data_IF_257286101555
#
_entry.id   IF_257286101555
#
_cell.length_a   1.000
_cell.length_b   1.000
_cell.length_c   1.000
_cell.angle_alpha   90.00
_cell.angle_beta   90.00
_cell.angle_gamma   90.00
#
_symmetry.space_group_name_H-M   'P 1'
#
loop_
_entity.id
_entity.type
_entity.pdbx_description
1 polymer ?
#
# COMPACT_ATOMS: atom_id res chain seq x y z
N UNK A 1 -1.73 -21.65 12.20
CA UNK A 1 -2.05 -22.10 11.34
C UNK A 1 -3.35 -21.91 11.17
N UNK A 2 -4.50 -22.03 10.04
CA UNK A 2 -6.41 -21.76 9.74
C UNK A 2 -7.13 -22.48 11.09
N UNK A 3 -6.44 -24.30 11.52
CA UNK A 3 -7.47 -24.67 12.05
C UNK A 3 -7.03 -23.85 13.73
N UNK A 4 -6.05 -23.31 14.04
CA UNK A 4 -5.85 -22.59 15.11
C UNK A 4 -6.64 -21.26 15.43
N UNK A 5 -6.88 -20.57 14.19
CA UNK A 5 -8.03 -19.16 13.93
C UNK A 5 -9.05 -19.80 13.95
N UNK A 6 -9.57 -20.60 13.47
CA UNK A 6 -10.59 -21.61 13.36
C UNK A 6 -11.19 -22.17 14.91
N UNK A 7 -10.46 -22.67 15.69
CA UNK A 7 -10.80 -22.78 17.12
C UNK A 7 -10.60 -21.82 18.02
N UNK A 8 -9.84 -20.55 18.08
CA UNK A 8 -9.70 -19.50 18.43
C UNK A 8 -10.95 -18.57 18.42
N UNK A 9 -11.69 -18.36 17.00
CA UNK A 9 -13.12 -17.88 16.63
C UNK A 9 -14.18 -19.04 16.70
N UNK A 10 -14.37 -20.06 16.83
CA UNK A 10 -15.12 -21.10 17.25
C UNK A 10 -15.62 -20.92 18.99
N UNK A 11 -14.09 -21.01 19.32
CA UNK A 11 -14.41 -20.80 20.94
C UNK A 11 -15.11 -19.21 21.27
N UNK A 12 -14.46 -18.39 20.42
CA UNK A 12 -15.14 -16.69 20.93
C UNK A 12 -16.49 -16.83 20.41
N UNK A 13 -16.76 -17.54 19.26
CA UNK A 13 -18.22 -17.26 19.03
C UNK A 13 -19.29 -18.22 20.12
N UNK A 14 -18.69 -19.24 20.37
CA UNK A 14 -19.37 -20.20 21.43
C UNK A 14 -19.48 -18.96 22.93
N UNK A 15 -18.23 -18.74 23.43
CA UNK A 15 -18.75 -18.12 24.26
C UNK A 15 -19.50 -16.33 24.44
N UNK A 16 -19.69 -15.64 23.63
CA UNK A 16 -20.41 -14.62 23.36
C UNK A 16 -21.89 -15.12 22.93
N UNK A 17 -22.30 -16.06 22.16
CA UNK A 17 -23.44 -16.51 21.61
C UNK A 17 -24.15 -17.46 22.68
N UNK A 18 -23.51 -18.23 23.80
CA UNK A 18 -23.45 -19.42 24.58
C UNK A 18 -24.17 -20.75 23.42
N UNK A 19 -23.75 -20.66 22.48
CA UNK A 19 -23.77 -21.85 21.64
C UNK A 19 -22.73 -22.71 21.30
N UNK A 20 -22.73 -24.09 21.34
CA UNK A 20 -21.60 -24.93 21.10
C UNK A 20 -21.87 -25.55 19.34
N UNK A 21 -21.23 -24.70 18.66
CA UNK A 21 -21.27 -24.83 17.35
C UNK A 21 -20.08 -24.84 16.75
N UNK A 22 -19.62 -25.41 15.79
CA UNK A 22 -18.19 -25.52 15.09
C UNK A 22 -18.54 -24.86 13.76
N UNK A 23 -17.73 -23.62 13.86
CA UNK A 23 -18.04 -22.77 12.97
C UNK A 23 -17.22 -23.17 11.53
N UNK A 24 -18.04 -23.15 10.45
CA UNK A 24 -17.49 -23.45 8.62
C UNK A 24 -16.83 -22.88 8.19
N UNK A 25 -15.79 -22.90 7.29
CA UNK A 25 -14.74 -22.45 6.66
C UNK A 25 -15.67 -20.78 6.51
N UNK A 26 -16.96 -21.03 5.45
CA UNK A 26 -17.68 -19.54 5.47
C UNK A 26 -18.05 -19.12 6.71
N UNK A 27 -18.16 -18.75 7.96
CA UNK A 27 -18.36 -18.47 9.16
C UNK A 27 -17.39 -18.10 9.43
N UNK A 28 -15.91 -18.65 9.99
CA UNK A 28 -15.18 -17.92 10.05
C UNK A 28 -14.26 -17.00 9.50
N UNK A 29 -14.92 -17.02 7.72
CA UNK A 29 -14.72 -15.57 7.35
C UNK A 29 -15.11 -14.63 7.33
N UNK A 30 -16.35 -14.51 7.74
CA UNK A 30 -17.44 -13.79 7.67
C UNK A 30 -16.77 -13.03 9.36
N UNK A 31 -16.98 -14.12 10.51
CA UNK A 31 -16.46 -13.95 12.04
C UNK A 31 -15.26 -13.16 11.93
N UNK A 32 -13.94 -13.85 11.04
CA UNK A 32 -12.60 -12.47 10.84
C UNK A 32 -13.01 -11.53 10.59
N UNK A 33 -14.14 -10.72 9.90
CA UNK A 33 -14.88 -9.90 9.53
C UNK A 33 -15.39 -8.59 10.23
N UNK A 34 -16.00 -9.33 11.05
CA UNK A 34 -16.29 -9.11 12.32
C UNK A 34 -15.36 -8.73 13.86
N UNK A 35 -14.94 -9.09 13.75
CA UNK A 35 -13.51 -9.54 15.33
C UNK A 35 -12.43 -8.26 15.04
N UNK A 36 -11.86 -7.97 13.71
CA UNK A 36 -11.12 -6.64 13.62
C UNK A 36 -12.12 -5.70 13.74
N UNK A 37 -11.40 -4.99 15.21
CA UNK A 37 -12.37 -3.66 15.44
C UNK A 37 -12.14 -2.63 14.76
N UNK A 38 -12.03 -2.64 13.60
CA UNK A 38 -11.59 -2.01 12.20
C UNK A 38 -12.49 -2.04 11.30
N UNK A 39 -13.97 -0.82 11.38
CA UNK A 39 -14.86 -0.75 10.90
C UNK A 39 -14.04 0.89 10.89
N UNK A 40 -12.57 0.88 10.52
CA UNK A 40 -12.05 2.27 9.68
C UNK A 40 -13.00 2.53 8.52
N UNK A 41 -13.28 3.81 8.25
CA UNK A 41 -13.54 4.40 6.75
C UNK A 41 -12.80 3.81 5.86
N UNK A 42 -11.65 2.93 5.67
CA UNK A 42 -10.54 2.43 4.82
C UNK A 42 -11.30 1.10 4.30
N UNK A 43 -11.46 0.60 4.90
CA UNK A 43 -11.36 -0.99 5.59
C UNK A 43 -11.75 -1.70 4.82
N UNK A 44 -12.69 -2.00 3.96
CA UNK A 44 -13.07 -3.42 3.11
C UNK A 44 -11.57 -4.07 2.48
N UNK A 45 -11.29 -3.60 1.83
CA UNK A 45 -10.01 -3.35 0.58
C UNK A 45 -8.69 -3.68 1.45
N UNK A 46 -8.56 -3.23 2.39
CA UNK A 46 -6.85 -2.99 2.79
C UNK A 46 -7.13 -4.73 4.03
N UNK A 47 -8.19 -4.54 4.51
CA UNK A 47 -9.24 -5.82 5.32
C UNK A 47 -8.93 -6.98 4.67
N UNK A 48 -9.57 -6.65 3.44
CA UNK A 48 -9.28 -8.49 2.44
C UNK A 48 -7.89 -9.00 2.10
N UNK A 49 -7.47 -7.89 1.70
CA UNK A 49 -5.47 -7.59 1.41
C UNK A 49 -4.92 -8.39 2.87
N UNK A 50 -5.20 -8.43 4.20
CA UNK A 50 -4.34 -8.53 5.18
C UNK A 50 -4.64 -9.70 5.45
N UNK A 51 -6.05 -10.42 5.41
CA UNK A 51 -6.85 -11.39 5.70
C UNK A 51 -6.00 -12.32 4.80
N UNK A 52 -5.89 -11.97 3.31
CA UNK A 52 -5.72 -12.56 2.10
C UNK A 52 -4.02 -12.82 2.39
N UNK A 53 -3.08 -12.24 2.74
CA UNK A 53 -1.79 -12.12 3.07
C UNK A 53 -1.59 -13.16 4.29
N UNK A 54 -2.29 -13.48 5.10
CA UNK A 54 -2.16 -14.24 6.29
C UNK A 54 -2.34 -15.58 6.17
N UNK A 55 -3.86 -15.76 5.38
CA UNK A 55 -4.28 -16.79 4.51
C UNK A 55 -3.30 -17.72 3.67
N UNK A 56 -2.03 -16.77 2.71
CA UNK A 56 -1.35 -17.24 1.50
C UNK A 56 -0.18 -17.29 2.58
N UNK A 57 0.09 -17.25 3.75
CA UNK A 57 0.91 -18.04 4.62
C UNK A 57 0.74 -19.23 5.55
N UNK A 58 -0.64 -19.43 5.11
CA UNK A 58 -0.83 -20.98 6.16
C UNK A 58 -0.42 -21.83 5.19
N UNK A 59 0.45 -22.81 5.25
CA UNK A 59 0.55 -23.74 4.67
C UNK A 59 0.12 -24.63 3.80
N UNK A 60 0.06 -25.46 2.41
CA UNK A 60 -0.93 -25.50 1.06
C UNK A 60 -1.44 -26.87 1.27
N UNK A 61 -0.89 -27.87 2.69
CA UNK A 61 -1.71 -28.95 3.36
C UNK A 61 -3.23 -28.57 3.45
N UNK A 62 -3.38 -27.51 4.09
CA UNK A 62 -4.83 -27.60 4.80
C UNK A 62 -5.93 -26.74 4.37
N UNK A 63 -5.80 -26.93 2.73
CA UNK A 63 -6.60 -26.12 2.17
C UNK A 63 -8.15 -26.45 2.08
N UNK A 64 -8.84 -25.63 2.35
CA UNK A 64 -10.18 -25.87 2.90
C UNK A 64 -10.56 -25.11 1.46
N UNK A 65 -11.39 -26.20 0.94
CA UNK A 65 -11.56 -25.46 -1.14
C UNK A 65 -12.73 -23.90 -0.96
N UNK A 66 -12.82 -24.18 0.63
CA UNK A 66 -14.06 -22.96 0.87
C UNK A 66 -13.37 -21.61 0.37
N UNK A 67 -11.97 -22.02 1.58
CA UNK A 67 -11.28 -20.10 1.28
C UNK A 67 -10.84 -20.00 0.15
N UNK A 68 -10.31 -20.80 -0.94
CA UNK A 68 -9.76 -20.62 -2.27
C UNK A 68 -10.93 -20.15 -2.56
N UNK A 69 -12.25 -20.32 -2.25
CA UNK A 69 -13.37 -19.70 -3.11
C UNK A 69 -13.44 -18.49 -3.10
N UNK A 70 -13.58 -18.07 -1.52
CA UNK A 70 -13.71 -16.79 -0.83
C UNK A 70 -12.49 -15.72 -1.29
N UNK A 71 -11.66 -16.02 -1.15
CA UNK A 71 -10.31 -15.64 -1.49
C UNK A 71 -10.38 -14.95 -3.25
N UNK A 72 -10.74 -15.74 -4.01
CA UNK A 72 -10.64 -15.98 -5.68
C UNK A 72 -12.20 -14.77 -5.62
N UNK A 73 -13.26 -15.13 -5.05
CA UNK A 73 -14.20 -14.00 -5.08
C UNK A 73 -13.76 -12.56 -4.74
N UNK A 74 -12.93 -12.79 -3.62
CA UNK A 74 -13.10 -11.07 -3.29
C UNK A 74 -11.89 -10.64 -4.19
N UNK A 75 -10.62 -10.99 -4.62
CA UNK A 75 -10.16 -10.98 -5.64
C UNK A 75 -10.70 -10.15 -6.84
N UNK A 76 -11.52 -11.36 -7.37
CA UNK A 76 -12.09 -10.82 -8.53
C UNK A 76 -13.24 -9.39 -8.13
N UNK A 77 -13.64 -9.71 -6.70
CA UNK A 77 -14.31 -7.97 -6.49
C UNK A 77 -13.68 -7.19 -6.27
N UNK A 78 -12.36 -7.03 -5.95
CA UNK A 78 -11.49 -5.49 -5.89
C UNK A 78 -11.10 -5.43 -7.17
N UNK A 79 -11.19 -5.93 -8.03
CA UNK A 79 -10.49 -5.67 -9.60
C UNK A 79 -12.07 -5.00 -10.42
N UNK A 80 -13.05 -5.85 -10.21
CA UNK A 80 -14.48 -5.74 -10.92
C UNK A 80 -14.93 -4.52 -10.51
N UNK A 81 -14.77 -3.41 -9.10
CA UNK A 81 -15.74 -2.70 -9.08
C UNK A 81 -16.42 -2.83 -8.43
N UNK A 82 -16.19 -4.11 -7.40
CA UNK A 82 -17.74 -4.35 -6.14
C UNK A 82 -17.39 -4.33 -5.01
N UNK A 83 -18.34 -4.17 -3.79
CA UNK A 83 -17.92 -3.86 -2.79
C UNK A 83 -18.06 -4.82 -1.57
N UNK A 84 -18.01 -4.93 -0.56
CA UNK A 84 -18.69 -6.04 0.17
C UNK A 84 -19.67 -4.72 1.36
N UNK A 85 -21.14 -5.49 1.34
CA UNK A 85 -21.69 -4.90 2.43
C UNK A 85 -22.29 -6.12 3.34
N UNK A 86 -22.21 -6.12 4.48
CA UNK A 86 -23.15 -6.86 6.00
C UNK A 86 -22.51 -8.47 4.77
N UNK A 87 -21.27 -8.83 4.74
CA UNK A 87 -20.62 -10.27 4.36
C UNK A 87 -21.66 -10.65 3.11
N UNK A 88 -21.81 -9.87 1.79
CA UNK A 88 -22.62 -10.09 0.71
C UNK A 88 -21.86 -9.19 -0.04
N UNK A 89 -21.37 -9.37 -1.72
CA UNK A 89 -21.22 -8.53 -2.35
C UNK A 89 -21.61 -7.67 -3.46
N UNK A 90 -21.83 -6.96 -3.86
CA UNK A 90 -22.47 -5.95 -4.50
C UNK A 90 -21.25 -5.36 -5.52
N UNK A 91 -22.38 -4.89 -6.84
CA UNK A 91 -21.79 -4.32 -7.87
C UNK A 91 -22.81 -3.29 -8.30
N UNK A 92 -22.35 -2.03 -8.69
CA UNK A 92 -23.41 -0.97 -9.03
C UNK A 92 -23.69 -1.48 -10.38
N UNK A 93 -24.93 -1.61 -10.47
CA UNK A 93 -25.56 -1.85 -12.48
C UNK A 93 -26.54 -1.16 -13.11
N UNK A 94 -27.34 0.07 -11.93
CA UNK A 94 -28.30 1.13 -12.62
C UNK A 94 -28.45 2.06 -11.80
N UNK A 95 -29.08 3.17 -12.86
CA UNK A 95 -29.41 4.23 -12.53
C UNK A 95 -31.00 4.30 -12.85
N UNK A 96 -31.59 5.07 -11.82
CA UNK A 96 -33.11 4.88 -11.90
C UNK A 96 -33.70 5.86 -13.34
N UNK A 97 -34.74 5.81 -13.03
CA UNK A 97 -34.94 6.88 -13.78
C UNK A 97 -35.04 8.21 -14.06
N UNK A 98 -35.50 9.58 -14.57
CA UNK A 98 -34.87 10.91 -13.99
C UNK A 98 -36.37 11.09 -13.20
N UNK A 99 -35.82 12.02 -11.80
CA UNK A 99 -36.63 11.92 -11.30
C UNK A 99 -37.28 11.02 -10.18
N UNK A 100 -36.89 9.82 -10.30
CA UNK A 100 -36.91 9.29 -9.12
C UNK A 100 -35.76 8.73 -8.11
N UNK A 101 -36.14 9.43 -6.69
CA UNK A 101 -35.13 9.26 -5.93
C UNK A 101 -35.24 7.49 -5.51
N UNK A 102 -33.94 6.66 -5.06
CA UNK A 102 -34.29 5.29 -4.17
C UNK A 102 -34.82 5.25 -2.71
N UNK A 103 -34.66 6.27 -2.24
CA UNK A 103 -35.43 6.57 -0.79
C UNK A 103 -36.84 6.82 -0.92
N UNK A 104 -37.34 7.79 -1.98
CA UNK A 104 -38.35 8.56 -2.38
C UNK A 104 -39.44 6.91 -2.86
N UNK A 105 -39.18 5.94 -3.43
CA UNK A 105 -39.43 4.71 -3.54
C UNK A 105 -39.74 4.03 -2.66
N UNK A 106 -39.05 3.85 -1.98
CA UNK A 106 -38.95 3.20 -0.58
C UNK A 106 -40.24 3.64 0.33
N UNK A 107 -40.49 5.00 0.44
CA UNK A 107 -41.25 5.59 0.88
C UNK A 107 -42.80 5.61 0.71
N UNK A 108 -43.07 5.27 -0.81
CA UNK A 108 -44.45 5.04 -1.71
C UNK A 108 -44.43 3.88 -1.79
N UNK A 109 -43.86 2.50 -1.43
CA UNK A 109 -44.24 0.85 -1.47
C UNK A 109 -45.32 1.08 -0.40
N UNK A 110 -45.32 2.32 0.76
CA UNK A 110 -46.44 1.56 1.73
C UNK A 110 -48.04 2.32 1.14
N UNK A 111 -47.66 3.08 -0.44
CA UNK A 111 -48.81 3.82 -0.80
C UNK A 111 -49.55 3.21 -2.36
N UNK A 112 -49.13 2.03 -2.67
CA UNK A 112 -49.49 1.28 -3.85
C UNK A 112 -49.72 2.37 -5.02
N UNK A 113 -48.44 2.08 -5.48
CA UNK A 113 -48.10 2.69 -7.03
C UNK A 113 -47.15 1.22 -7.59
N UNK A 114 -47.22 1.71 -9.14
CA UNK A 114 -46.97 0.32 -9.61
C UNK A 114 -45.17 -0.59 -10.25
N UNK A 115 -44.59 0.19 -9.01
CA UNK A 115 -43.53 -0.08 -9.33
C UNK A 115 -42.91 -1.36 -8.41
N UNK A 116 -42.83 -2.49 -9.23
CA UNK A 116 -42.02 -3.46 -8.87
C UNK A 116 -41.10 -3.63 -7.44
N UNK A 117 -41.40 -3.17 -6.50
CA UNK A 117 -40.63 -3.21 -5.07
C UNK A 117 -40.88 -4.94 -4.69
N UNK A 118 -40.67 -5.91 -5.30
CA UNK A 118 -40.58 -7.35 -4.27
C UNK A 118 -39.48 -6.74 -2.77
N UNK A 119 -41.02 -6.79 -1.81
CA UNK A 119 -40.07 -6.39 0.14
C UNK A 119 -39.93 -8.06 0.04
N UNK A 120 -38.53 -8.21 -0.56
CA UNK A 120 -37.59 -9.67 0.12
C UNK A 120 -37.31 -8.98 1.28
N UNK A 121 -38.03 -9.45 2.30
CA UNK A 121 -37.50 -9.46 3.85
C UNK A 121 -36.42 -9.55 4.20
N UNK A 122 -35.41 -8.88 5.01
CA UNK A 122 -34.43 -8.37 5.32
C UNK A 122 -34.09 -9.41 6.57
N UNK A 123 -34.92 -10.82 6.66
CA UNK A 123 -33.92 -11.62 7.34
C UNK A 123 -32.77 -12.26 6.78
N UNK A 124 -32.50 -12.04 5.55
CA UNK A 124 -30.96 -12.11 4.83
C UNK A 124 -30.09 -10.67 4.90
N UNK A 125 -30.64 -9.67 5.53
CA UNK A 125 -29.74 -8.36 5.31
C UNK A 125 -30.19 -7.77 6.33
N UNK A 126 -29.04 -7.58 7.50
CA UNK A 126 -29.53 -6.76 8.98
C UNK A 126 -29.57 -5.14 8.90
N UNK A 127 -30.27 -4.46 9.61
CA UNK A 127 -30.51 -3.07 9.25
C UNK A 127 -29.25 -2.13 8.98
N UNK A 128 -29.39 -1.24 8.25
CA UNK A 128 -28.43 -0.77 7.86
C UNK A 128 -28.72 0.95 7.61
N UNK A 129 -27.95 2.23 7.64
CA UNK A 129 -28.00 3.25 7.05
C UNK A 129 -27.50 3.51 5.79
N UNK A 130 -28.85 4.07 5.37
CA UNK A 130 -28.23 4.45 3.83
C UNK A 130 -27.17 5.22 3.18
N UNK A 131 -26.42 6.33 4.47
CA UNK A 131 -25.43 6.71 3.91
C UNK A 131 -24.02 6.14 4.38
N UNK A 132 -24.10 4.65 5.11
CA UNK A 132 -23.11 3.78 5.18
C UNK A 132 -23.05 3.01 4.16
N UNK A 133 -24.10 2.51 3.41
CA UNK A 133 -23.95 2.07 2.34
C UNK A 133 -23.39 2.75 1.08
N UNK A 134 -23.88 3.89 0.60
CA UNK A 134 -23.15 4.31 0.08
C UNK A 134 -21.73 4.77 0.01
N UNK A 135 -20.82 5.05 1.51
CA UNK A 135 -19.79 5.53 1.79
C UNK A 135 -19.05 4.28 1.45
N UNK A 136 -19.19 3.30 1.40
CA UNK A 136 -18.87 1.67 1.30
C UNK A 136 -18.76 1.33 0.28
N UNK A 137 -19.70 1.78 -0.79
CA UNK A 137 -20.17 1.36 -2.55
C UNK A 137 -19.22 2.28 -3.07
N UNK A 138 -18.92 3.63 -2.90
CA UNK A 138 -18.07 4.75 -3.56
C UNK A 138 -18.93 5.08 -4.54
N UNK A 139 -20.03 4.97 -5.19
CA UNK A 139 -20.58 4.80 -6.34
C UNK A 139 -21.73 5.24 -5.86
N UNK A 140 -22.15 7.08 -5.11
CA UNK A 140 -22.78 7.96 -5.13
C UNK A 140 -24.07 8.10 -6.24
N UNK A 141 -23.66 7.93 -7.29
CA UNK A 141 -24.75 8.23 -8.79
C UNK A 141 -25.32 7.25 -9.12
N UNK A 142 -25.08 5.77 -8.37
CA UNK A 142 -25.68 4.31 -8.98
C UNK A 142 -27.21 4.52 -7.84
N UNK A 143 -27.54 3.78 -8.20
CA UNK A 143 -29.05 3.63 -7.68
C UNK A 143 -29.24 2.13 -7.59
N UNK A 144 -29.42 1.12 -8.38
CA UNK A 144 -29.47 -0.18 -8.36
C UNK A 144 -27.96 -0.78 -8.00
N UNK A 145 -28.36 -1.74 -7.49
CA UNK A 145 -27.10 -2.79 -7.04
C UNK A 145 -27.60 -4.27 -7.35
N UNK A 146 -26.71 -5.02 -7.65
CA UNK A 146 -26.21 -6.37 -7.81
C UNK A 146 -25.89 -6.69 -6.39
N UNK A 147 -26.78 -8.18 -5.94
CA UNK A 147 -25.81 -8.90 -4.99
C UNK A 147 -25.48 -10.13 -6.13
N UNK A 148 -23.95 -10.18 -5.53
CA UNK A 148 -23.66 -11.43 -6.51
C UNK A 148 -23.54 -12.54 -5.99
N UNK A 149 -23.81 -13.17 -4.54
CA UNK A 149 -24.29 -13.92 -4.25
C UNK A 149 -25.77 -14.16 -4.34
N UNK A 150 -26.98 -14.07 -4.57
CA UNK A 150 -28.45 -13.85 -4.62
C UNK A 150 -28.83 -13.66 -6.80
N UNK A 151 -27.67 -12.99 -7.16
CA UNK A 151 -27.72 -12.64 -8.45
C UNK A 151 -29.26 -11.71 -8.49
N UNK A 152 -29.75 -10.89 -7.49
CA UNK A 152 -30.38 -10.11 -7.17
C UNK A 152 -30.58 -8.49 -7.38
N UNK A 153 -31.13 -7.67 -8.02
CA UNK A 153 -30.95 -6.60 -7.81
C UNK A 153 -31.84 -5.60 -6.54
N UNK A 154 -31.17 -4.72 -5.68
CA UNK A 154 -31.43 -4.22 -4.69
C UNK A 154 -31.50 -2.71 -4.63
N UNK A 155 -32.11 -1.90 -4.36
CA UNK A 155 -32.21 -0.51 -4.04
C UNK A 155 -31.73 0.13 -2.56
N UNK A 156 -31.01 0.89 -2.26
CA UNK A 156 -31.30 1.17 -1.21
C UNK A 156 -31.79 2.07 -0.08
N UNK A 157 -32.18 1.63 1.14
CA UNK A 157 -33.54 2.80 1.52
C UNK A 157 -32.79 2.98 3.09
N UNK A 158 -33.83 4.37 4.31
CA UNK A 158 -33.06 4.35 4.85
C UNK A 158 -32.81 3.71 5.87
N UNK A 159 -33.42 1.97 6.37
CA UNK A 159 -33.07 1.53 7.25
C UNK A 159 -32.57 -0.07 6.66
N UNK A 160 -32.94 -0.11 5.11
CA UNK A 160 -33.13 -1.84 4.28
C UNK A 160 -32.25 -1.86 2.96
N UNK A 161 -32.12 -2.91 2.78
CA UNK A 161 -31.97 -3.17 1.08
C UNK A 161 -33.19 -2.91 0.72
N UNK A 162 -33.86 -3.35 -0.56
CA UNK A 162 -34.95 -3.40 -1.10
C UNK A 162 -34.81 -4.32 -2.20
N UNK A 163 -35.29 -5.28 -2.99
CA UNK A 163 -35.43 -6.24 -3.80
C UNK A 163 -35.98 -5.35 -5.27
N UNK A 164 -35.36 -5.25 -6.53
CA UNK A 164 -36.02 -4.37 -7.42
C UNK A 164 -36.07 -4.61 -8.33
N UNK A 165 -37.25 -5.14 -9.17
CA UNK A 165 -37.48 -5.56 -10.38
C UNK A 165 -37.78 -4.87 -11.33
N UNK A 166 -37.52 -3.74 -11.55
CA UNK A 166 -38.05 -2.72 -12.23
C UNK A 166 -36.95 -2.17 -12.98
N UNK A 167 -37.57 -1.48 -13.98
CA UNK A 167 -36.66 -0.55 -14.90
C UNK A 167 -35.90 0.06 -14.73
N UNK A 168 -34.47 -0.01 -15.36
CA UNK A 168 -33.34 1.19 -14.78
C UNK A 168 -32.50 1.01 -16.23
N UNK A 169 -32.17 2.16 -16.25
CA UNK A 169 -30.87 2.43 -17.26
C UNK A 169 -29.57 1.74 -16.46
N UNK A 170 -28.66 1.60 -17.54
CA UNK A 170 -27.57 0.57 -16.91
C UNK A 170 -26.64 1.60 -16.37
N UNK A 171 -26.08 1.52 -15.55
CA UNK A 171 -24.61 2.34 -14.58
C UNK A 171 -23.36 2.31 -15.10
N UNK A 172 -22.99 3.48 -16.27
CA UNK A 172 -22.47 3.44 -16.60
C UNK A 172 -20.55 3.61 -15.59
N UNK A 173 -19.99 3.21 -15.12
CA UNK A 173 -19.32 3.63 -14.23
C UNK A 173 -18.00 4.65 -14.65
N UNK A 174 -18.14 6.33 -14.15
CA UNK A 174 -17.60 6.95 -14.60
C UNK A 174 -16.20 6.47 -15.34
N UNK A 175 -15.94 6.61 -16.31
CA UNK A 175 -14.40 6.63 -16.73
C UNK A 175 -13.34 7.29 -15.69
N UNK A 176 -12.98 6.44 -15.51
CA UNK A 176 -11.45 7.32 -14.56
C UNK A 176 -10.70 7.10 -15.46
N UNK A 177 -10.75 8.32 -15.88
CA UNK A 177 -9.55 8.59 -16.78
C UNK A 177 -8.03 7.84 -16.15
N UNK A 178 -8.09 6.82 -17.04
CA UNK A 178 -6.51 6.11 -16.49
C UNK A 178 -5.86 7.19 -16.74
N UNK A 179 -4.89 7.56 -15.48
CA UNK A 179 -4.35 8.45 -15.39
C UNK A 179 -2.65 7.89 -16.05
N UNK A 180 -2.34 7.61 -17.21
CA UNK A 180 -1.01 7.35 -17.98
C UNK A 180 -0.37 8.11 -17.93
N UNK A 181 0.54 8.51 -16.54
CA UNK A 181 1.33 9.29 -16.36
C UNK A 181 2.91 8.91 -17.14
N UNK A 182 3.04 9.40 -18.01
CA UNK A 182 4.55 9.24 -18.96
C UNK A 182 5.81 9.62 -17.73
N UNK A 183 6.96 7.99 -17.55
CA UNK A 183 7.44 8.00 -16.58
C UNK A 183 8.32 9.77 -16.82
N UNK A 184 8.83 10.03 -15.70
CA UNK A 184 9.26 11.02 -15.32
C UNK A 184 10.13 10.95 -14.08
N UNK A 185 11.23 11.94 -13.81
CA UNK A 185 12.11 11.91 -12.84
C UNK A 185 11.51 12.94 -11.18
N UNK A 186 11.25 12.86 -10.57
CA UNK A 186 11.34 14.14 -9.41
C UNK A 186 12.38 15.34 -9.65
N UNK A 187 12.21 16.14 -9.02
CA UNK A 187 13.56 16.82 -9.04
C UNK A 187 13.87 17.85 -7.23
N UNK A 188 13.85 17.37 -6.62
CA UNK A 188 14.43 18.10 -5.65
C UNK A 188 14.51 19.55 -5.65
N UNK A 189 13.59 20.29 -5.22
CA UNK A 189 14.17 22.53 -5.31
C UNK A 189 14.07 22.67 -3.57
N UNK A 190 13.24 21.91 -3.05
CA UNK A 190 13.84 22.34 -1.93
C UNK A 190 14.80 21.90 -0.85
N UNK A 191 15.24 23.02 0.03
CA UNK A 191 16.59 22.84 0.84
C UNK A 191 16.48 22.31 2.17
N UNK A 192 15.02 22.33 2.37
CA UNK A 192 14.49 21.73 4.06
C UNK A 192 13.82 20.31 4.25
N UNK A 193 14.18 19.64 3.50
CA UNK A 193 13.94 18.57 3.02
C UNK A 193 13.47 17.82 4.74
N UNK A 194 12.74 17.27 5.13
CA UNK A 194 12.38 16.97 6.52
C UNK A 194 12.35 17.77 7.35
N UNK A 195 12.15 18.91 7.08
CA UNK A 195 11.74 20.08 8.26
C UNK A 195 10.57 19.83 9.20
N UNK A 196 10.54 20.17 10.23
CA UNK A 196 9.40 19.82 11.38
C UNK A 196 9.87 18.66 12.62
N UNK A 197 8.91 18.68 13.59
CA UNK A 197 9.50 18.34 14.63
C UNK A 197 8.90 16.44 14.45
N UNK A 198 9.20 15.79 15.13
CA UNK A 198 8.92 14.37 15.36
C UNK A 198 7.67 13.82 14.70
N UNK A 199 6.61 14.82 15.18
CA UNK A 199 4.99 14.25 14.96
C UNK A 199 4.59 14.54 13.53
N UNK A 200 5.27 15.73 12.74
CA UNK A 200 4.97 16.47 11.20
C UNK A 200 5.87 15.21 10.70
N UNK A 201 7.00 14.62 11.08
CA UNK A 201 7.62 13.77 9.84
C UNK A 201 7.22 12.43 10.08
N UNK A 202 6.43 12.04 11.10
CA UNK A 202 5.78 10.85 11.20
C UNK A 202 4.84 11.08 10.21
N UNK A 203 4.14 12.13 10.22
CA UNK A 203 2.70 12.34 9.63
C UNK A 203 2.73 12.33 7.86
N UNK A 204 4.17 12.69 7.56
CA UNK A 204 4.39 12.88 6.38
C UNK A 204 4.90 11.05 5.80
N UNK A 205 5.65 10.33 6.77
CA UNK A 205 5.44 9.15 6.67
C UNK A 205 4.66 8.41 6.18
N UNK A 206 3.35 8.90 7.03
CA UNK A 206 2.39 8.20 7.18
C UNK A 206 1.56 8.15 5.62
N UNK A 207 1.52 9.79 5.41
CA UNK A 207 0.78 10.14 3.99
C UNK A 207 1.60 9.76 2.83
N UNK A 208 3.08 9.51 2.88
CA UNK A 208 3.73 8.53 1.50
C UNK A 208 3.15 7.48 1.47
N UNK A 209 3.59 6.60 2.48
CA UNK A 209 3.34 5.40 2.75
C UNK A 209 1.63 4.95 1.92
N UNK A 210 0.66 5.90 2.53
CA UNK A 210 -0.62 5.33 2.03
C UNK A 210 -0.45 5.64 0.59
N UNK A 211 -0.36 6.83 0.19
CA UNK A 211 -0.17 7.50 -0.85
C UNK A 211 0.60 5.66 -2.03
N UNK A 212 1.43 5.29 -1.49
CA UNK A 212 2.24 4.10 -1.84
C UNK A 212 1.59 3.16 -2.63
N UNK A 213 0.90 2.58 -1.23
CA UNK A 213 -0.29 1.56 -1.25
C UNK A 213 -1.30 1.65 -2.03
N UNK A 214 -1.41 3.07 -2.52
CA UNK A 214 -2.52 3.51 -3.87
C UNK A 214 -1.78 3.04 -4.44
N UNK A 215 -1.05 3.30 -5.08
CA UNK A 215 -0.26 3.81 -6.48
C UNK A 215 -0.05 2.30 -6.61
N UNK A 216 0.57 1.82 -5.51
CA UNK A 216 0.74 -0.23 -5.73
C UNK A 216 -0.34 -0.79 -5.97
N UNK A 217 -1.72 -0.42 -5.62
CA UNK A 217 -3.21 -1.23 -5.99
C UNK A 217 -3.59 -0.77 -7.29
N UNK A 218 -3.31 0.45 -7.85
CA UNK A 218 -3.49 0.86 -8.88
C UNK A 218 -2.97 0.65 -10.30
N UNK A 219 -1.74 -0.44 -9.92
CA UNK A 219 -0.71 -0.73 -10.38
C UNK A 219 0.26 0.94 -11.69
N UNK A 220 0.09 2.00 -10.59
CA UNK A 220 0.15 2.86 -11.77
C UNK A 220 1.81 3.47 -11.71
N UNK A 221 2.29 4.22 -12.12
CA UNK A 221 3.01 5.62 -11.62
C UNK A 221 2.29 6.93 -11.28
N UNK A 222 3.04 7.44 -9.96
CA UNK A 222 2.95 8.26 -9.27
C UNK A 222 2.64 9.90 -10.28
N UNK A 223 1.56 10.52 -10.51
CA UNK A 223 1.59 11.72 -11.03
C UNK A 223 2.49 13.11 -10.65
N UNK A 224 2.82 13.95 -10.64
CA UNK A 224 4.20 15.09 -10.53
C UNK A 224 3.69 15.39 -9.00
N UNK A 225 2.21 15.43 -9.10
CA UNK A 225 1.62 16.14 -7.88
C UNK A 225 1.84 14.95 -6.55
N UNK A 226 1.75 13.61 -6.91
CA UNK A 226 2.01 13.12 -6.07
C UNK A 226 3.44 12.60 -5.87
N UNK A 227 4.55 12.52 -6.59
CA UNK A 227 5.40 12.43 -6.26
C UNK A 227 5.87 13.90 -5.51
N UNK A 228 5.54 15.25 -5.30
CA UNK A 228 5.72 15.88 -4.61
C UNK A 228 5.43 15.78 -2.88
N UNK A 229 4.48 14.56 -2.73
CA UNK A 229 4.05 14.10 -1.63
C UNK A 229 4.54 12.79 -1.05
N UNK A 230 5.00 12.34 -1.66
CA UNK A 230 6.22 10.78 -2.05
C UNK A 230 7.68 11.57 -1.12
N UNK A 231 8.18 12.98 -2.22
CA UNK A 231 9.01 13.38 -1.76
C UNK A 231 9.29 13.65 -0.13
N UNK A 232 8.06 13.92 0.71
CA UNK A 232 7.77 14.22 1.76
C UNK A 232 8.18 12.97 2.72
N UNK A 233 8.72 11.67 2.12
CA UNK A 233 9.23 11.04 3.05
C UNK A 233 10.39 10.66 3.56
N UNK A 234 10.83 10.64 4.65
CA UNK A 234 11.97 11.05 5.61
C UNK A 234 12.82 9.77 6.48
N UNK A 235 12.29 8.47 6.19
CA UNK A 235 12.55 7.92 6.88
C UNK A 235 11.95 7.65 8.40
N UNK A 236 12.84 6.52 9.17
CA UNK A 236 12.40 7.03 10.86
C UNK A 236 13.43 7.26 11.67
N UNK A 237 14.73 7.54 11.00
CA UNK A 237 16.17 7.99 11.85
C UNK A 237 15.98 8.87 13.00
N UNK A 238 15.11 9.65 12.81
CA UNK A 238 14.56 10.85 13.46
C UNK A 238 13.35 10.65 14.48
N UNK A 239 12.82 9.70 14.67
CA UNK A 239 11.43 9.12 15.34
C UNK A 239 11.10 8.11 15.56
N UNK A 240 12.44 7.50 16.36
CA UNK A 240 12.37 6.19 17.07
C UNK A 240 11.28 5.88 17.83
N UNK A 241 10.45 6.94 18.45
CA UNK A 241 9.68 6.80 19.79
C UNK A 241 8.26 6.17 18.84
N UNK A 242 8.16 6.48 17.47
CA UNK A 242 6.90 5.39 16.86
C UNK A 242 6.91 4.26 17.10
N UNK A 243 7.72 3.39 17.06
CA UNK A 243 8.01 1.86 17.45
C UNK A 243 7.78 1.59 19.08
N UNK A 244 8.07 2.32 19.90
CA UNK A 244 7.80 2.55 21.16
C UNK A 244 6.32 2.25 21.91
N UNK A 245 6.42 0.69 21.91
CA UNK A 245 4.74 -0.11 22.60
C UNK A 245 4.78 1.00 23.97
N UNK A 246 5.41 1.16 24.81
CA UNK A 246 5.14 1.93 26.31
C UNK A 246 5.20 3.26 26.08
N UNK A 247 5.23 4.23 25.12
CA UNK A 247 4.75 5.05 24.88
C UNK A 247 3.88 5.66 24.66
N UNK A 248 3.21 5.99 25.63
CA UNK A 248 1.71 6.95 26.03
C UNK A 248 1.57 8.12 24.83
N UNK A 249 2.61 8.98 24.65
CA UNK A 249 2.90 9.77 23.81
C UNK A 249 2.32 9.28 22.59
N UNK A 250 2.69 8.40 22.14
CA UNK A 250 2.83 7.81 20.71
C UNK A 250 1.94 6.45 20.42
N UNK A 251 1.29 6.41 21.42
CA UNK A 251 0.41 5.06 21.78
C UNK A 251 -0.08 4.75 19.84
N UNK A 252 -0.82 5.76 19.78
CA UNK A 252 -1.90 5.91 18.36
C UNK A 252 -1.12 5.74 17.07
N UNK A 253 -0.22 6.37 16.78
CA UNK A 253 0.85 6.35 15.99
C UNK A 253 1.97 4.87 15.79
N UNK A 254 1.98 4.66 17.14
CA UNK A 254 2.36 3.15 17.37
C UNK A 254 1.59 2.00 16.57
N UNK A 255 0.26 2.14 17.14
CA UNK A 255 -0.75 1.27 16.60
C UNK A 255 -1.14 1.55 15.26
N UNK A 256 -0.94 2.86 14.55
CA UNK A 256 -1.51 3.24 13.35
C UNK A 256 -0.43 2.47 12.06
N UNK A 257 1.25 2.62 13.11
CA UNK A 257 2.34 2.07 11.87
C UNK A 257 2.18 0.63 11.96
N UNK A 258 1.72 0.27 13.38
CA UNK A 258 1.84 -1.47 13.17
C UNK A 258 0.87 -2.41 12.10
N UNK A 259 -0.49 -1.23 12.11
CA UNK A 259 -1.49 -2.09 11.48
C UNK A 259 -1.40 -1.38 9.44
N UNK A 260 -0.75 -0.40 9.15
CA UNK A 260 -0.21 -0.05 8.00
C UNK A 260 0.59 -0.97 7.15
N UNK A 261 1.58 -1.37 7.82
CA UNK A 261 2.84 -1.78 7.82
C UNK A 261 3.32 -3.72 7.72
N UNK A 262 2.93 -4.24 6.50
CA UNK A 262 3.76 -5.73 6.55
C UNK A 262 4.53 -6.25 8.07
N UNK A 263 4.71 -6.84 8.21
CA UNK A 263 5.43 -7.52 9.21
C UNK A 263 7.05 -7.36 8.99
N UNK A 264 7.18 -7.06 7.69
CA UNK A 264 8.58 -7.25 7.00
C UNK A 264 8.99 -6.02 7.18
N UNK A 265 7.92 -4.81 6.73
CA UNK A 265 8.32 -4.05 5.98
C UNK A 265 8.21 -3.06 7.57
N UNK A 266 7.26 -3.16 8.61
CA UNK A 266 7.48 -2.84 10.03
C UNK A 266 8.81 -3.30 11.02
N UNK A 267 8.86 -4.45 10.23
CA UNK A 267 10.66 -5.08 10.71
C UNK A 267 11.73 -4.30 10.44
N UNK A 268 12.18 -3.86 8.92
CA UNK A 268 12.97 -3.23 8.38
C UNK A 268 12.89 -1.65 8.65
N UNK A 269 11.57 -0.85 8.96
CA UNK A 269 11.26 0.48 9.26
C UNK A 269 11.94 0.49 10.61
N UNK A 270 11.73 -0.21 11.94
CA UNK A 270 12.04 -0.35 12.68
C UNK A 270 13.86 -0.16 12.95
N UNK A 271 14.67 -1.74 12.18
CA UNK A 271 15.78 -1.38 12.11
C UNK A 271 16.52 -0.59 11.78
N UNK A 272 15.59 0.71 10.50
CA UNK A 272 16.14 1.85 9.78
C UNK A 272 16.20 2.92 10.97
N UNK A 273 15.19 2.88 12.33
CA UNK A 273 15.46 4.31 13.07
C UNK A 273 16.97 4.48 13.57
N UNK A 274 17.97 3.63 12.94
CA UNK A 274 19.45 3.55 13.58
C UNK A 274 20.28 4.33 12.78
N UNK A 275 19.86 3.39 11.45
CA UNK A 275 21.16 3.97 10.22
C UNK A 275 20.54 4.75 9.33
N UNK A 276 18.87 4.95 9.24
CA UNK A 276 18.21 6.36 7.97
C UNK A 276 18.40 7.56 8.31
N UNK A 277 19.17 7.81 8.14
CA UNK A 277 19.93 9.51 8.26
C UNK A 277 20.12 9.64 6.63
N UNK A 278 19.48 10.65 6.04
CA UNK A 278 19.85 10.78 5.04
C UNK A 278 20.04 12.35 4.87
N UNK A 279 21.48 12.41 3.37
CA UNK A 279 22.42 13.26 3.12
C UNK A 279 21.61 14.37 3.04
N UNK A 280 22.18 15.99 3.62
CA UNK A 280 21.86 17.02 3.42
C UNK A 280 21.84 17.30 1.60
N UNK A 281 20.41 17.96 1.08
CA UNK A 281 20.64 18.78 -0.30
C UNK A 281 22.31 19.67 -0.46
N UNK A 282 22.64 20.29 0.28
CA UNK A 282 23.85 21.09 0.22
C UNK A 282 24.93 20.33 0.28
N UNK A 283 25.18 19.33 0.82
CA UNK A 283 26.21 18.30 0.97
C UNK A 283 26.09 17.58 -0.72
N UNK A 284 25.19 16.81 -0.85
CA UNK A 284 24.80 16.25 -2.10
C UNK A 284 25.11 17.39 -3.40
N UNK A 285 24.81 18.54 -3.26
CA UNK A 285 25.13 19.69 -4.17
C UNK A 285 26.56 20.11 -4.33
N UNK A 286 27.31 20.03 -3.18
CA UNK A 286 28.65 20.19 -3.27
C UNK A 286 29.83 18.58 -3.51
N UNK A 287 28.93 17.91 -3.64
CA UNK A 287 29.60 16.04 -4.13
C UNK A 287 29.26 16.17 -5.23
N UNK A 288 28.20 16.75 -6.35
CA UNK A 288 28.11 17.11 -7.75
C UNK A 288 29.00 17.90 -7.99
N UNK A 289 29.14 19.16 -7.50
CA UNK A 289 29.93 20.27 -7.68
C UNK A 289 31.13 19.59 -8.09
N UNK A 290 32.09 18.76 -7.61
CA UNK A 290 33.33 18.11 -7.49
C UNK A 290 33.59 17.07 -8.67
N UNK A 291 32.65 16.47 -8.70
CA UNK A 291 32.32 15.32 -9.80
C UNK A 291 32.31 16.02 -11.10
N UNK A 292 31.49 17.45 -11.57
CA UNK A 292 31.32 18.23 -12.80
C UNK A 292 32.51 18.92 -12.76
N UNK A 293 33.12 19.29 -11.78
CA UNK A 293 34.85 19.92 -12.18
C UNK A 293 35.66 19.04 -12.19
N UNK A 294 35.77 17.58 -12.11
CA UNK A 294 36.92 16.12 -12.34
C UNK A 294 36.42 16.15 -13.83
N UNK A 295 35.12 16.44 -14.51
CA UNK A 295 34.80 16.52 -16.06
C UNK A 295 33.65 15.40 -15.79
N UNK A 296 32.73 15.11 -14.84
CA UNK A 296 31.85 13.74 -15.23
C UNK A 296 30.77 14.63 -15.99
N UNK A 297 29.92 14.02 -16.72
CA UNK A 297 28.50 14.94 -17.63
C UNK A 297 27.73 13.17 -18.04
N UNK A 298 28.13 12.91 -18.06
CA UNK A 298 27.17 10.95 -18.26
C UNK A 298 27.98 10.04 -17.94
N UNK A 299 27.12 9.28 -18.02
CA UNK A 299 27.69 7.50 -17.80
C UNK A 299 26.84 6.89 -16.72
N UNK A 300 27.07 6.09 -16.35
CA UNK A 300 26.30 4.81 -15.35
C UNK A 300 26.67 5.46 -14.09
N UNK A 301 26.02 5.66 -13.14
CA UNK A 301 26.31 6.52 -11.80
C UNK A 301 25.28 5.60 -10.91
N UNK A 302 25.96 4.86 -9.63
CA UNK A 302 25.32 4.53 -9.13
C UNK A 302 25.04 4.66 -7.59
N UNK A 303 24.21 4.76 -7.16
CA UNK A 303 24.14 4.55 -5.42
C UNK A 303 23.64 3.59 -4.59
N UNK A 304 24.87 2.76 -3.98
CA UNK A 304 24.35 1.97 -3.48
C UNK A 304 23.20 1.54 -2.18
N UNK A 305 23.01 2.55 -1.86
CA UNK A 305 22.16 2.65 -0.48
C UNK A 305 21.35 3.75 -0.70
N UNK A 306 20.30 3.97 -1.85
CA UNK A 306 19.87 5.38 -2.10
C UNK A 306 18.80 5.76 -1.01
N UNK A 307 18.38 5.09 -0.13
CA UNK A 307 17.27 5.80 0.49
C UNK A 307 16.03 5.95 -0.25
N UNK A 308 15.39 7.22 -0.24
CA UNK A 308 14.59 7.79 -1.37
C UNK A 308 15.25 8.33 -2.55
N UNK A 309 16.04 8.64 -3.06
CA UNK A 309 16.80 8.71 -3.97
C UNK A 309 17.56 10.12 -3.89
N UNK A 310 17.54 10.58 -3.16
CA UNK A 310 18.23 12.41 -3.02
C UNK A 310 19.15 12.70 -3.60
N UNK A 311 20.18 11.65 -3.87
CA UNK A 311 20.94 12.04 -5.01
C UNK A 311 20.58 12.08 -6.15
N UNK A 312 19.27 11.16 -6.90
CA UNK A 312 18.75 11.35 -7.69
C UNK A 312 17.88 12.46 -8.16
N UNK A 313 17.37 12.93 -7.08
CA UNK A 313 16.34 14.39 -6.92
C UNK A 313 17.16 15.37 -7.50
N UNK A 314 18.77 15.79 -6.56
CA UNK A 314 19.91 16.86 -6.91
C UNK A 314 20.60 16.55 -8.18
N UNK A 315 20.83 15.23 -8.83
CA UNK A 315 21.60 15.60 -9.84
C UNK A 315 21.97 16.96 -11.04
N UNK A 316 22.74 17.45 -11.55
CA UNK A 316 22.95 18.61 -11.73
C UNK A 316 22.14 18.43 -13.15
N UNK A 317 21.36 19.52 -14.12
CA UNK A 317 21.15 19.16 -15.24
C UNK A 317 22.50 19.32 -16.34
N UNK A 318 23.49 19.50 -15.75
CA UNK A 318 24.71 19.30 -16.74
C UNK A 318 24.96 17.68 -16.95
N UNK A 319 24.57 17.09 -16.11
CA UNK A 319 24.67 15.45 -16.30
C UNK A 319 23.41 14.75 -16.46
N UNK A 320 22.16 15.53 -16.83
CA UNK A 320 21.21 15.01 -17.05
C UNK A 320 20.92 13.88 -18.54
N UNK A 321 22.14 13.51 -18.78
CA UNK A 321 22.51 12.42 -19.84
C UNK A 321 22.85 11.05 -18.91
N UNK A 322 23.16 11.39 -17.70
CA UNK A 322 23.88 9.89 -16.63
C UNK A 322 22.55 8.85 -16.73
N UNK A 323 22.62 7.94 -16.24
CA UNK A 323 22.01 6.53 -16.12
C UNK A 323 22.32 6.56 -14.73
N UNK A 324 21.25 6.50 -13.69
CA UNK A 324 21.20 7.03 -12.46
C UNK A 324 20.71 5.05 -11.93
N UNK A 325 21.32 4.68 -11.16
CA UNK A 325 21.21 2.91 -10.74
C UNK A 325 21.29 3.38 -9.42
N UNK A 326 20.23 2.70 -8.19
CA UNK A 326 19.94 2.97 -6.95
C UNK A 326 19.68 1.80 -6.79
N UNK A 327 20.05 0.86 -5.59
CA UNK A 327 20.23 -0.18 -4.61
C UNK A 327 19.86 0.14 -3.34
N UNK A 328 18.55 -0.18 -2.51
CA UNK A 328 17.84 0.22 -1.75
C UNK A 328 17.33 -1.16 -1.01
N UNK A 329 17.89 -1.18 0.63
CA UNK A 329 16.95 -2.87 1.37
C UNK A 329 16.00 -2.07 1.79
N UNK A 330 15.36 -1.22 2.43
CA UNK A 330 14.06 -0.99 2.99
C UNK A 330 13.26 -0.91 1.63
N UNK A 331 12.19 -1.71 1.94
CA UNK A 331 11.11 -1.76 0.62
C UNK A 331 10.55 -0.57 0.66
N UNK A 332 9.94 -0.38 1.40
CA UNK A 332 9.49 1.43 1.35
C UNK A 332 9.67 2.01 0.95
N UNK A 333 11.54 2.92 1.30
CA UNK A 333 12.36 3.97 1.04
C UNK A 333 12.40 3.23 -0.25
N UNK A 334 13.07 2.32 -1.06
CA UNK A 334 12.80 1.96 -2.25
C UNK A 334 11.73 2.21 -3.37
N UNK A 335 10.98 1.43 -2.82
CA UNK A 335 9.54 1.62 -3.18
C UNK A 335 9.09 3.32 -3.78
N UNK A 336 9.10 3.87 -2.42
CA UNK A 336 8.92 5.60 -3.16
C UNK A 336 9.77 5.64 -4.13
N UNK A 337 11.40 5.09 -3.89
CA UNK A 337 12.29 5.45 -4.71
C UNK A 337 12.01 5.24 -6.62
N UNK A 338 11.11 4.31 -6.43
CA UNK A 338 11.11 3.73 -7.81
C UNK A 338 9.92 4.78 -8.06
N UNK A 339 8.80 5.65 -7.28
CA UNK A 339 7.75 6.21 -7.82
C UNK A 339 8.34 7.48 -8.08
N UNK A 340 9.54 8.21 -7.07
CA UNK A 340 10.20 9.36 -7.57
C UNK A 340 10.95 9.51 -8.91
N UNK A 341 11.74 8.71 -9.22
CA UNK A 341 12.48 8.14 -10.13
C UNK A 341 12.58 7.20 -11.25
N UNK A 342 11.22 7.36 -12.30
CA UNK A 342 10.30 6.40 -12.67
C UNK A 342 11.12 6.00 -13.67
N UNK A 343 12.48 7.01 -14.30
CA UNK A 343 13.48 6.18 -15.27
C UNK A 343 14.83 6.13 -14.87
N UNK A 344 14.54 5.78 -14.03
CA UNK A 344 16.06 5.59 -13.04
C UNK A 344 15.80 4.15 -12.98
N UNK A 345 17.15 3.07 -12.89
CA UNK A 345 16.76 1.53 -12.56
C UNK A 345 17.51 1.45 -10.93
N UNK A 346 16.15 1.76 -10.04
CA UNK A 346 16.20 1.13 -8.81
C UNK A 346 16.10 -0.42 -8.45
N UNK A 347 17.07 -0.89 -7.65
CA UNK A 347 16.48 -2.08 -7.15
C UNK A 347 16.64 -2.50 -5.84
N UNK A 348 15.59 -2.57 -5.40
CA UNK A 348 14.62 -3.09 -3.32
C UNK A 348 15.31 -4.12 -3.08
N UNK A 349 16.50 -4.09 -2.93
CA UNK A 349 17.30 -5.94 -2.40
C UNK A 349 18.28 -5.22 -1.96
N UNK A 350 19.04 -5.90 -1.26
CA UNK A 350 20.50 -5.78 -0.78
C UNK A 350 21.54 -5.65 -1.62
N UNK A 351 22.23 -4.62 -1.02
CA UNK A 351 23.61 -4.23 -1.71
C UNK A 351 24.12 -5.60 -2.28
N UNK A 352 24.59 -7.02 -1.21
CA UNK A 352 24.99 -7.86 -1.40
C UNK A 352 24.41 -9.04 -2.58
N UNK A 353 23.31 -8.61 -2.70
CA UNK A 353 22.62 -9.58 -3.65
C UNK A 353 22.16 -8.84 -5.37
N UNK A 354 22.90 -8.21 -5.39
CA UNK A 354 23.04 -7.63 -6.44
C UNK A 354 24.26 -7.79 -7.35
N UNK A 355 24.30 -8.56 -8.96
CA UNK A 355 25.00 -8.60 -9.77
C UNK A 355 25.37 -7.91 -11.27
N UNK A 356 25.81 -7.12 -10.58
CA UNK A 356 26.62 -5.76 -11.78
C UNK A 356 27.72 -6.18 -11.90
N UNK A 357 28.18 -6.17 -13.40
CA UNK A 357 29.36 -6.43 -14.17
C UNK A 357 30.82 -5.65 -13.13
N UNK A 358 31.37 -6.01 -13.26
CA UNK A 358 32.80 -5.05 -12.67
C UNK A 358 33.01 -4.02 -13.91
N UNK A 359 33.28 -3.14 -13.37
CA UNK A 359 34.32 -1.86 -14.19
C UNK A 359 32.98 -1.22 -15.19
N UNK A 360 31.74 -1.58 -14.30
CA UNK A 360 30.31 -1.29 -15.28
C UNK A 360 30.23 0.13 -15.30
N UNK A 361 30.21 1.07 -13.52
CA UNK A 361 30.28 2.21 -13.56
C UNK A 361 31.30 3.36 -13.70
N UNK A 362 30.57 3.96 -14.52
CA UNK A 362 31.84 5.58 -14.09
C UNK A 362 31.93 6.52 -12.55
N UNK A 363 30.80 5.94 -12.13
CA UNK A 363 30.88 6.77 -10.46
C UNK A 363 29.98 5.60 -9.65
N UNK A 364 30.48 6.01 -8.23
CA UNK A 364 29.57 5.42 -7.36
C UNK A 364 29.65 6.52 -6.20
N UNK A 365 28.34 6.99 -6.01
CA UNK A 365 28.30 8.27 -4.94
C UNK A 365 26.92 7.98 -4.08
N UNK A 366 27.15 8.45 -2.77
CA UNK A 366 26.15 8.08 -1.83
C UNK A 366 26.64 7.81 -0.40
N UNK A 367 25.67 7.70 0.43
CA UNK A 367 26.06 7.90 1.78
C UNK A 367 26.16 6.38 2.25
N UNK A 368 27.05 5.85 2.67
CA UNK A 368 26.61 4.00 2.92
C UNK A 368 26.64 3.54 4.27
N UNK A 369 25.81 2.43 4.58
CA UNK A 369 25.69 2.55 5.88
C UNK A 369 26.98 2.48 6.79
N UNK A 370 26.77 2.60 7.84
CA UNK A 370 27.37 2.77 9.27
C UNK A 370 27.12 1.16 10.12
N UNK A 371 27.91 0.69 10.49
CA UNK A 371 27.40 -0.20 11.82
C UNK A 371 28.86 -1.52 12.13
N UNK A 372 28.69 -1.99 13.35
CA UNK A 372 29.53 -3.54 13.60
C UNK A 372 29.15 -4.62 13.48
N UNK A 373 28.12 -4.68 11.99
CA UNK A 373 27.94 -5.82 11.52
C UNK A 373 28.70 -6.36 10.15
N UNK A 374 28.21 -7.58 9.63
CA UNK A 374 28.86 -8.17 8.27
C UNK A 374 27.81 -8.41 7.32
N UNK A 375 27.61 -8.37 6.56
CA UNK A 375 26.79 -8.66 4.95
C UNK A 375 27.46 -10.19 4.64
N UNK A 376 26.92 -11.56 3.94
CA UNK A 376 27.30 -12.23 3.80
C UNK A 376 27.26 -12.23 1.99
N UNK A 377 28.49 -11.64 1.39
CA UNK A 377 28.29 -11.80 0.08
C UNK A 377 29.98 -12.94 -0.53
N UNK A 378 29.51 -14.37 -1.32
CA UNK A 378 30.64 -15.08 -1.48
C UNK A 378 31.47 -14.17 -1.70
N UNK A 379 32.09 -13.58 -2.49
CA UNK A 379 33.06 -13.04 -3.21
C UNK A 379 33.69 -11.74 -2.57
N UNK A 380 33.04 -11.39 -1.33
CA UNK A 380 33.97 -10.51 0.13
C UNK A 380 33.85 -11.37 1.61
N UNK A 381 33.07 -12.59 1.56
CA UNK A 381 33.21 -13.30 2.48
C UNK A 381 34.53 -13.31 3.66
N UNK A 382 35.80 -13.84 2.61
CA UNK A 382 36.64 -14.04 3.20
C UNK A 382 37.97 -12.90 3.77
N UNK A 383 37.26 -11.56 3.21
CA UNK A 383 37.79 -11.04 3.78
C UNK A 383 37.54 -9.75 5.18
N UNK A 384 35.85 -10.77 5.31
CA UNK A 384 35.30 -10.15 6.84
C UNK A 384 35.42 -8.64 7.23
N UNK A 385 34.78 -7.74 6.18
CA UNK A 385 34.93 -6.47 5.98
C UNK A 385 33.14 -6.14 6.84
N UNK A 386 33.60 -5.35 7.57
CA UNK A 386 32.47 -4.62 7.93
C UNK A 386 31.61 -3.76 7.30
N UNK A 387 29.86 -3.58 7.53
CA UNK A 387 29.05 -3.19 6.63
C UNK A 387 29.68 -1.85 5.25
N UNK A 388 30.11 -1.08 6.07
CA UNK A 388 31.09 0.15 5.13
C UNK A 388 32.36 -0.22 4.42
N UNK A 389 32.81 -0.89 4.93
CA UNK A 389 34.28 -1.73 4.35
C UNK A 389 33.85 -2.18 2.90
N UNK A 390 33.17 -3.42 3.06
CA UNK A 390 32.23 -3.83 2.04
C UNK A 390 31.52 -3.09 1.07
N UNK A 391 30.85 -2.45 1.44
CA UNK A 391 30.00 -1.22 0.28
C UNK A 391 31.21 -0.41 0.03
N UNK A 392 32.19 -0.25 0.14
CA UNK A 392 33.84 0.59 -0.75
C UNK A 392 34.01 -0.81 -1.29
N UNK A 393 34.65 -1.52 -1.06
CA UNK A 393 34.81 -2.92 -1.43
C UNK A 393 34.50 -3.11 -3.21
N UNK A 394 33.12 -3.54 -2.45
CA UNK A 394 32.53 -3.73 -3.88
C UNK A 394 32.06 -2.65 -4.90
N UNK A 395 31.57 -1.38 -3.82
CA UNK A 395 31.62 0.03 -4.90
C UNK A 395 33.31 -0.25 -6.07
N UNK A 396 34.33 -0.20 -5.41
CA UNK A 396 35.40 -0.13 -6.23
C UNK A 396 36.31 -1.28 -6.90
N UNK A 397 35.32 -2.14 -7.17
CA UNK A 397 34.93 -3.43 -8.18
C UNK A 397 34.39 -2.95 -9.43
N UNK A 398 32.99 -2.30 -9.00
CA UNK A 398 32.37 -1.94 -10.11
C UNK A 398 32.22 -1.03 -10.36
N UNK A 399 33.53 -0.05 -10.22
CA UNK A 399 33.68 1.23 -10.81
C UNK A 399 35.02 0.85 -11.84
N UNK A 400 35.04 1.58 -12.83
CA UNK A 400 35.29 1.79 -14.17
C UNK A 400 37.24 2.30 -14.06
N UNK A 401 37.63 1.49 -14.63
CA UNK A 401 39.45 2.32 -14.55
C UNK A 401 39.60 3.74 -15.07
N UNK A 402 39.48 4.65 -14.46
CA UNK A 402 39.38 6.18 -14.52
C UNK A 402 38.03 6.48 -13.91
N UNK A 403 37.30 5.71 -13.10
CA UNK A 403 35.74 6.46 -12.63
C UNK A 403 36.54 6.93 -11.48
N UNK A 404 35.45 7.13 -10.59
CA UNK A 404 35.56 7.79 -9.44
C UNK A 404 34.48 7.33 -8.48
#
# INVERSE_FOLDING_TARGET
>A
SLNKIREELTAKYCSENSKDVHLTGRQVFYELSFFTEYETKYGTLQYYENIYRQLCQVEKTQRDGWYLYGLTQIKKAMKEGVFEYQGYHFEAVGVLPEGIEGKDLVAQTRSNTELHLSTYHTEDFPKYSYDEFYAVSNEPTADVFRCLETGRNYIPGENELFGYEGEFQPYLKPEVEEIVTEPHNFRIQDNDLGAGGPKAKYKANMEAIHLLQTLEQEERLATPEEQESLSRYVGWGGIPQAFEESNSSWANEYLELKNTLSPEEYSAARASTLNAFYTSPTVIRSMYEVLENMGLKQGNILEPSCGVGNFMGLIPESMGKANMYGVELDPVSGKIAKQLYQKNKIAVQGFEETSYPDSFFDCVIGNVPFGSYQVSDRRYDRHHFMIHDYFIAKSLDLVRPGGV
#
